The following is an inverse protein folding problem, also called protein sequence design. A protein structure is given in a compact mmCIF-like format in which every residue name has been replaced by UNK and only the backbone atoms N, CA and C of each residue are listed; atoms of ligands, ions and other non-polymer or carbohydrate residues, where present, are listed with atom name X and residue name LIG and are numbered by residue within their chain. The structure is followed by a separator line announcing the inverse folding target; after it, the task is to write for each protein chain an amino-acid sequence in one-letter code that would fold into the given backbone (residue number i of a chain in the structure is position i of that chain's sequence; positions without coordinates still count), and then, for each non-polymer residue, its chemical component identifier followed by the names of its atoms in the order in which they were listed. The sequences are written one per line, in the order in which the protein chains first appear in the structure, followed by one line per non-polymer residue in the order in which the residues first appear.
data_IF_412161073815
#
_entry.id   IF_412161073815
#
_cell.length_a   1.000
_cell.length_b   1.000
_cell.length_c   1.000
_cell.angle_alpha   90.00
_cell.angle_beta   90.00
_cell.angle_gamma   90.00
#
_symmetry.space_group_name_H-M   'P 1'
#
loop_
_entity.id
_entity.type
_entity.pdbx_description
1 polymer ?
#
# COMPACT_ATOMS: atom_id res chain seq x y z
N UNK A 1 -5.91 2.22 -33.72
CA UNK A 1 -4.58 1.56 -33.82
C UNK A 1 -3.96 1.54 -33.00
N UNK A 2 -2.99 -0.16 -31.90
CA UNK A 2 -1.99 0.73 -30.91
C UNK A 2 -0.41 0.80 -32.17
N UNK A 3 -0.09 2.02 -31.14
CA UNK A 3 1.41 2.32 -31.73
C UNK A 3 2.52 1.55 -30.89
N UNK A 4 2.59 0.24 -31.18
CA UNK A 4 3.56 -0.62 -30.77
C UNK A 4 4.84 -0.32 -30.46
N UNK A 5 5.04 0.78 -31.34
CA UNK A 5 6.53 1.39 -31.17
C UNK A 5 6.89 2.10 -29.83
N UNK A 6 5.63 3.06 -29.78
CA UNK A 6 5.63 4.33 -28.72
C UNK A 6 5.36 3.22 -27.41
N UNK A 7 4.27 2.57 -27.51
CA UNK A 7 4.13 1.43 -26.10
C UNK A 7 5.15 0.79 -25.32
N UNK A 8 6.60 0.22 -26.32
CA UNK A 8 8.02 -0.49 -26.58
C UNK A 8 8.55 0.75 -25.77
N UNK A 9 8.62 1.70 -26.70
CA UNK A 9 9.86 2.83 -26.04
C UNK A 9 9.34 3.17 -24.93
N UNK A 10 8.25 4.03 -24.23
CA UNK A 10 7.08 4.25 -23.39
C UNK A 10 7.62 3.28 -21.67
N UNK A 11 7.57 1.93 -22.23
CA UNK A 11 8.06 0.82 -21.38
C UNK A 11 9.51 0.79 -20.59
N UNK A 12 10.37 0.61 -22.03
CA UNK A 12 11.56 0.31 -21.47
C UNK A 12 12.23 1.85 -20.72
N UNK A 13 11.45 3.40 -21.30
CA UNK A 13 11.97 4.65 -20.34
C UNK A 13 11.57 4.19 -19.43
N UNK A 14 10.38 4.05 -19.07
CA UNK A 14 9.40 3.78 -17.33
C UNK A 14 10.46 2.42 -16.42
N UNK A 15 10.85 1.60 -17.21
CA UNK A 15 11.68 0.40 -16.94
C UNK A 15 13.02 0.91 -16.16
N UNK A 16 13.61 2.05 -17.20
CA UNK A 16 15.03 2.28 -17.00
C UNK A 16 14.73 3.57 -15.89
N UNK A 17 13.61 4.56 -15.25
CA UNK A 17 13.69 5.11 -14.52
C UNK A 17 13.35 4.30 -13.19
N UNK A 18 12.72 3.43 -13.52
CA UNK A 18 12.44 2.15 -11.79
C UNK A 18 13.84 1.76 -11.51
N UNK A 19 14.30 1.40 -12.63
CA UNK A 19 16.03 1.03 -12.35
C UNK A 19 17.04 1.87 -11.47
N UNK A 20 17.16 2.59 -12.02
CA UNK A 20 17.68 4.30 -11.55
C UNK A 20 17.29 4.93 -10.44
N UNK A 21 15.77 4.61 -10.29
CA UNK A 21 15.48 5.17 -8.89
C UNK A 21 15.58 4.31 -7.65
N UNK A 22 15.83 2.84 -8.10
CA UNK A 22 15.35 1.32 -7.20
C UNK A 22 16.54 1.73 -6.44
N UNK A 23 17.88 2.17 -6.15
CA UNK A 23 19.12 2.34 -5.43
C UNK A 23 18.37 3.48 -4.26
N UNK A 24 17.66 4.23 -4.72
CA UNK A 24 17.60 5.39 -3.70
C UNK A 24 16.42 5.32 -3.15
N UNK A 25 15.14 4.31 -3.45
CA UNK A 25 13.98 3.89 -2.85
C UNK A 25 15.03 2.90 -1.77
N UNK A 26 16.11 2.14 -2.22
CA UNK A 26 16.56 1.43 -0.74
C UNK A 26 17.16 2.27 0.00
N UNK A 27 18.26 3.06 -0.19
CA UNK A 27 18.62 4.29 0.08
C UNK A 27 17.82 4.87 1.65
N UNK A 28 16.26 5.37 0.94
CA UNK A 28 15.58 6.01 1.63
C UNK A 28 14.73 4.70 2.84
N UNK A 29 14.79 3.65 2.19
CA UNK A 29 14.29 2.60 3.85
C UNK A 29 15.05 2.97 4.62
N UNK A 30 16.80 3.14 4.77
CA UNK A 30 16.82 2.93 5.87
C UNK A 30 16.75 4.18 6.80
N UNK A 31 15.95 5.23 6.31
CA UNK A 31 15.18 6.32 7.20
C UNK A 31 14.30 6.28 7.88
N UNK A 32 14.32 6.70 9.20
CA UNK A 32 13.26 6.26 10.33
C UNK A 32 11.71 6.21 10.26
N UNK A 33 11.62 7.36 8.63
CA UNK A 33 10.26 7.63 8.33
C UNK A 33 9.93 6.83 7.70
N UNK A 34 10.52 6.06 6.48
CA UNK A 34 10.12 5.30 5.72
C UNK A 34 10.49 3.68 5.85
N UNK A 35 11.16 3.33 6.62
CA UNK A 35 11.64 1.88 7.34
C UNK A 35 11.04 0.59 6.97
N UNK A 36 9.23 1.32 7.69
CA UNK A 36 8.42 0.08 7.36
C UNK A 36 8.01 0.33 6.30
N UNK A 37 6.98 1.55 6.03
CA UNK A 37 6.51 1.64 4.42
C UNK A 37 7.38 1.00 3.07
N UNK A 38 8.47 1.73 3.13
CA UNK A 38 8.91 1.61 1.65
C UNK A 38 9.26 -0.14 1.95
N UNK A 39 9.81 -1.29 2.28
CA UNK A 39 9.56 -2.10 2.73
C UNK A 39 8.43 -2.79 2.07
N UNK A 40 7.32 -2.53 2.87
CA UNK A 40 6.20 -3.21 2.79
C UNK A 40 5.26 -2.75 1.38
N UNK A 41 5.60 -1.65 1.23
CA UNK A 41 4.46 -1.34 -0.09
C UNK A 41 5.56 -1.94 -1.53
N UNK A 42 6.90 -1.83 -1.39
CA UNK A 42 7.79 -1.94 -3.13
C UNK A 42 8.30 -3.24 -2.94
N UNK A 43 8.45 -3.86 -1.83
CA UNK A 43 9.21 -5.55 -1.95
C UNK A 43 8.53 -6.37 -1.05
N UNK A 44 7.06 -6.45 -0.52
CA UNK A 44 5.91 -6.81 -0.02
C UNK A 44 6.67 -7.53 1.32
N UNK A 45 7.40 -7.13 1.72
CA UNK A 45 8.44 -7.07 3.21
C UNK A 45 7.00 -6.88 4.47
N UNK A 46 6.73 -7.80 5.03
CA UNK A 46 5.57 -7.97 6.67
C UNK A 46 4.61 -7.21 5.74
N UNK A 47 3.93 -7.70 4.36
CA UNK A 47 2.82 -7.38 4.28
C UNK A 47 2.22 -8.51 3.02
N UNK A 48 1.64 -9.43 4.31
CA UNK A 48 1.09 -10.71 3.77
C UNK A 48 -0.57 -10.49 2.96
N UNK A 49 -1.40 -11.24 2.67
CA UNK A 49 -2.28 -11.63 1.85
C UNK A 49 -3.50 -11.60 2.79
N UNK A 50 -4.51 -10.77 2.01
CA UNK A 50 -5.61 -10.89 3.60
C UNK A 50 -6.21 -11.92 3.47
N UNK A 51 -6.41 -13.13 4.67
CA UNK A 51 -7.33 -13.72 5.16
C UNK A 51 -8.49 -14.19 4.52
N UNK A 52 -9.31 -14.47 4.25
CA UNK A 52 -10.51 -14.77 3.44
C UNK A 52 -11.57 -13.89 4.15
N UNK A 53 -12.29 -12.89 3.74
CA UNK A 53 -12.82 -11.65 4.39
C UNK A 53 -14.45 -11.55 3.75
N UNK A 54 -15.16 -10.99 4.44
CA UNK A 54 -16.76 -10.70 3.73
C UNK A 54 -16.91 -9.26 3.53
N UNK A 55 -15.56 -8.43 3.99
CA UNK A 55 -16.16 -7.01 3.60
C UNK A 55 -14.40 -6.55 3.55
N UNK A 56 -14.08 -5.99 2.36
CA UNK A 56 -12.60 -5.31 2.22
C UNK A 56 -13.03 -3.42 2.30
N UNK A 57 -12.35 -2.90 3.26
CA UNK A 57 -12.25 -1.59 3.51
C UNK A 57 -10.74 -1.01 2.83
N UNK A 58 -10.84 -0.01 2.16
CA UNK A 58 -9.40 0.76 1.75
C UNK A 58 -9.58 2.19 1.88
N UNK A 59 -8.41 2.45 2.83
CA UNK A 59 -8.62 3.61 3.64
C UNK A 59 -7.05 4.27 3.32
N UNK A 60 -7.06 5.64 2.39
CA UNK A 60 -6.11 6.81 1.86
C UNK A 60 -5.20 7.00 2.77
N UNK A 61 -6.08 7.78 4.37
CA UNK A 61 -5.29 8.61 5.13
C UNK A 61 -5.92 8.15 6.94
N UNK A 62 -4.74 8.57 7.61
CA UNK A 62 -5.26 8.77 9.61
C UNK A 62 -6.88 8.96 9.43
N UNK A 63 -7.46 9.92 8.73
CA UNK A 63 -8.60 10.33 9.27
C UNK A 63 -9.57 9.66 9.00
N UNK A 64 -9.77 8.75 7.28
CA UNK A 64 -10.20 7.60 7.20
C UNK A 64 -10.24 6.60 7.82
N UNK A 65 -8.72 5.94 8.26
CA UNK A 65 -8.64 4.87 9.39
C UNK A 65 -9.30 5.10 10.39
N UNK A 66 -9.57 5.85 11.10
CA UNK A 66 -10.22 6.25 12.11
C UNK A 66 -11.97 6.68 12.21
N UNK A 67 -12.39 7.24 10.73
CA UNK A 67 -13.36 7.34 10.50
C UNK A 67 -14.42 6.17 10.59
N UNK A 68 -13.53 4.76 10.32
CA UNK A 68 -13.87 3.64 9.96
C UNK A 68 -14.61 2.99 11.43
N UNK A 69 -13.69 3.29 12.10
CA UNK A 69 -13.87 2.48 13.67
C UNK A 69 -15.54 2.63 13.86
N UNK A 70 -16.07 3.29 14.44
CA UNK A 70 -17.71 3.02 14.40
C UNK A 70 -18.68 2.34 13.15
N UNK A 71 -18.15 1.98 12.48
CA UNK A 71 -18.77 1.19 11.70
C UNK A 71 -18.40 -0.31 11.70
N UNK A 72 -17.24 0.03 11.72
CA UNK A 72 -16.46 -1.61 12.22
C UNK A 72 -17.29 -2.14 13.76
N UNK A 73 -17.48 -1.93 14.49
CA UNK A 73 -18.20 -1.96 15.76
C UNK A 73 -19.92 -2.70 15.62
N UNK A 74 -20.36 -2.05 14.38
CA UNK A 74 -21.75 -2.98 13.93
C UNK A 74 -21.51 -3.83 13.20
N UNK A 75 -20.02 -3.72 12.52
CA UNK A 75 -20.23 -5.21 11.57
C UNK A 75 -18.92 -6.30 12.15
N UNK A 76 -19.78 -6.75 13.79
CA UNK A 76 -18.70 -7.29 14.29
C UNK A 76 -19.11 -9.04 14.03
N UNK A 77 -20.21 -9.46 13.41
CA UNK A 77 -20.69 -10.58 13.14
C UNK A 77 -19.92 -10.38 11.16
N UNK A 78 -19.20 -9.98 10.54
CA UNK A 78 -18.70 -9.85 9.72
C UNK A 78 -17.02 -10.02 9.62
N UNK A 79 -16.41 -10.91 8.85
CA UNK A 79 -14.67 -10.73 8.75
C UNK A 79 -14.68 -9.77 8.00
N UNK A 80 -14.10 -9.00 8.19
CA UNK A 80 -13.23 -7.44 7.90
C UNK A 80 -11.65 -7.22 7.40
N UNK A 81 -11.55 -7.15 6.17
CA UNK A 81 -10.07 -7.04 5.96
C UNK A 81 -10.27 -5.06 5.89
N UNK A 82 -8.94 -4.57 6.40
CA UNK A 82 -8.38 -2.94 5.98
C UNK A 82 -7.37 -3.30 5.87
N UNK A 83 -7.12 -2.50 4.24
CA UNK A 83 -5.99 -2.14 3.42
C UNK A 83 -6.40 -0.48 3.75
N UNK A 84 -4.36 0.07 3.50
CA UNK A 84 -4.16 1.22 4.03
C UNK A 84 -3.05 1.39 3.27
N UNK A 85 -2.96 3.02 3.17
CA UNK A 85 -2.16 3.70 1.92
C UNK A 85 -0.89 3.98 3.05
N UNK A 86 -1.12 4.88 4.26
CA UNK A 86 -0.19 5.51 4.70
C UNK A 86 0.28 4.48 6.20
N UNK A 87 1.57 5.39 6.46
CA UNK A 87 1.48 4.42 7.75
C UNK A 87 0.87 4.41 8.98
N UNK A 88 0.47 5.98 9.33
CA UNK A 88 -0.27 6.26 10.14
C UNK A 88 -1.71 5.53 10.35
N UNK A 89 -2.19 5.34 8.97
CA UNK A 89 -3.20 4.80 8.48
C UNK A 89 -3.04 3.55 8.85
N UNK A 90 -2.06 2.82 8.47
CA UNK A 90 -1.76 1.22 9.06
C UNK A 90 -1.74 1.26 10.55
N UNK A 91 -1.08 2.12 11.33
CA UNK A 91 -1.06 1.96 12.76
C UNK A 91 -2.40 2.48 13.35
N UNK A 92 -3.20 2.90 12.90
CA UNK A 92 -4.80 2.93 13.32
C UNK A 92 -5.74 1.81 13.19
N UNK A 93 -5.60 1.37 12.31
CA UNK A 93 -6.38 0.11 11.43
C UNK A 93 -5.38 -0.87 12.07
N UNK A 94 -4.54 -1.09 12.86
CA UNK A 94 -3.70 -2.49 13.25
C UNK A 94 -4.62 -2.32 14.74
N UNK A 95 -5.24 -1.57 15.19
CA UNK A 95 -5.91 -1.51 16.70
C UNK A 95 -7.49 -1.68 16.34
N UNK A 96 -7.62 -1.77 15.41
CA UNK A 96 -9.35 -2.97 15.29
C UNK A 96 -9.03 -3.92 15.02
#
# INVERSE_FOLDING_TARGET
MRNVAFDLFYTLVAAFFYVVTLPLLILFSFKKKYRDSIPARFFGIKNPPFQPHDIWFHVCSLGEAKAIAPLLEKLENKRVAISVITHTGYEAASKY
#
